data_IF_181120606944
#
_entry.id   IF_181120606944
#
_cell.length_a   1.000
_cell.length_b   1.000
_cell.length_c   1.000
_cell.angle_alpha   90.00
_cell.angle_beta   90.00
_cell.angle_gamma   90.00
#
_symmetry.space_group_name_H-M   'P 1'
#
loop_
_entity.id
_entity.type
_entity.pdbx_description
1 polymer ?
#
# COMPACT_ATOMS: atom_id res chain seq x y z
N UNK A 1 28.14 10.24 15.24
CA UNK A 1 27.51 10.61 13.78
C UNK A 1 27.97 9.18 13.36
N UNK A 2 27.48 8.47 12.55
CA UNK A 2 27.83 6.84 12.67
C UNK A 2 29.45 7.15 11.50
N UNK A 3 29.46 7.53 10.39
CA UNK A 3 30.38 7.81 9.73
C UNK A 3 31.83 8.17 10.43
N UNK A 4 31.52 9.45 11.75
CA UNK A 4 33.16 10.27 12.32
C UNK A 4 32.96 9.08 13.19
N UNK A 5 32.71 7.86 13.17
CA UNK A 5 33.02 6.71 14.07
C UNK A 5 33.64 5.26 13.58
N UNK A 6 33.16 5.43 12.16
CA UNK A 6 34.11 4.35 11.46
C UNK A 6 35.13 4.55 10.99
N UNK A 7 36.27 4.15 11.26
CA UNK A 7 38.03 4.08 11.08
C UNK A 7 38.08 3.63 9.38
N UNK A 8 37.48 3.95 8.68
CA UNK A 8 38.27 4.05 7.21
C UNK A 8 39.67 4.35 6.73
N UNK A 9 40.40 4.08 6.47
CA UNK A 9 41.76 4.68 6.30
C UNK A 9 41.76 5.69 5.09
N UNK A 10 40.90 5.66 4.24
CA UNK A 10 40.37 6.48 2.91
C UNK A 10 39.61 7.25 3.37
N UNK A 11 39.71 8.62 2.51
CA UNK A 11 38.52 10.00 2.91
C UNK A 11 37.54 9.67 2.15
N UNK A 12 35.92 9.71 2.83
CA UNK A 12 35.09 9.49 1.87
C UNK A 12 34.53 8.09 1.84
N UNK A 13 35.32 7.00 2.23
CA UNK A 13 35.06 5.79 2.30
C UNK A 13 33.99 5.32 2.86
N UNK A 14 33.48 5.93 4.02
CA UNK A 14 32.59 6.30 4.96
C UNK A 14 31.27 6.25 5.15
N UNK A 15 31.30 7.04 3.93
CA UNK A 15 30.20 8.05 2.94
C UNK A 15 29.49 7.14 1.87
N UNK A 16 30.29 6.54 0.66
CA UNK A 16 30.20 5.73 0.04
C UNK A 16 30.05 4.51 0.50
N UNK A 17 30.17 3.87 1.41
CA UNK A 17 29.78 2.48 2.08
C UNK A 17 28.28 2.80 2.81
N UNK A 18 28.24 4.11 3.01
CA UNK A 18 26.93 4.10 3.78
C UNK A 18 25.97 4.14 2.44
N UNK A 19 26.06 4.73 1.57
CA UNK A 19 25.14 5.17 0.46
C UNK A 19 25.24 3.89 -0.45
N UNK A 20 26.30 3.02 -0.63
CA UNK A 20 26.11 1.25 -1.19
C UNK A 20 24.69 1.00 -0.34
N UNK A 21 25.46 0.67 1.05
CA UNK A 21 24.12 0.09 1.96
C UNK A 21 22.75 0.85 1.63
N UNK A 22 22.27 1.88 1.89
CA UNK A 22 21.20 2.35 1.20
C UNK A 22 20.61 2.07 0.21
N UNK A 23 21.62 2.70 -1.05
CA UNK A 23 20.63 1.64 -2.38
C UNK A 23 20.50 -0.19 -2.48
N UNK A 24 21.79 -0.79 -1.48
CA UNK A 24 21.56 -2.53 -1.67
C UNK A 24 19.96 -2.50 -0.89
N UNK A 25 19.79 -2.05 0.24
CA UNK A 25 18.69 -2.17 1.01
C UNK A 25 17.35 -1.38 -0.14
N UNK A 26 17.61 -0.29 -1.05
CA UNK A 26 16.31 0.12 -1.47
C UNK A 26 15.90 -1.18 -2.81
N UNK A 27 16.96 -1.44 -3.37
CA UNK A 27 16.96 -2.56 -4.00
C UNK A 27 16.35 -3.98 -3.87
N UNK A 28 16.86 -4.30 -2.54
CA UNK A 28 16.24 -5.41 -2.11
C UNK A 28 14.56 -5.39 -1.89
N UNK A 29 14.29 -4.28 -1.22
CA UNK A 29 12.78 -3.89 -1.18
C UNK A 29 12.33 -3.68 -2.29
N UNK A 30 12.81 -2.92 -3.42
CA UNK A 30 11.92 -2.97 -4.94
C UNK A 30 12.11 -4.35 -4.80
N UNK A 31 12.74 -5.47 -5.15
CA UNK A 31 12.22 -6.74 -5.37
C UNK A 31 11.30 -7.52 -4.75
N UNK A 32 11.22 -7.26 -3.30
CA UNK A 32 10.38 -7.68 -2.99
C UNK A 32 8.84 -7.35 -2.90
N UNK A 33 8.54 -5.84 -3.09
CA UNK A 33 7.32 -5.54 -3.74
C UNK A 33 6.98 -5.93 -5.12
N UNK A 34 7.78 -6.01 -5.69
CA UNK A 34 7.90 -6.35 -7.29
C UNK A 34 6.89 -8.20 -7.03
N UNK A 35 6.78 -8.82 -5.98
CA UNK A 35 6.26 -10.04 -5.51
C UNK A 35 5.05 -9.78 -5.01
N UNK A 36 5.24 -8.65 -3.94
CA UNK A 36 4.11 -8.34 -2.60
C UNK A 36 3.78 -7.63 -3.11
N UNK A 37 2.07 -6.44 -2.48
CA UNK A 37 1.57 -5.94 -2.89
C UNK A 37 1.84 -4.59 -1.46
N UNK A 38 2.74 -3.43 -1.85
CA UNK A 38 3.44 -2.46 -0.44
C UNK A 38 2.37 -2.34 0.23
N UNK A 39 0.91 -2.59 0.09
CA UNK A 39 -0.38 -1.91 0.59
C UNK A 39 -0.28 -2.84 1.70
N UNK A 40 -0.62 -2.46 2.62
CA UNK A 40 -1.11 -3.29 4.39
C UNK A 40 -2.04 -2.02 5.00
N UNK A 41 -2.84 -3.07 5.43
CA UNK A 41 -4.51 -3.03 6.41
C UNK A 41 -3.39 -2.47 8.04
N UNK A 42 -4.60 -0.96 7.99
CA UNK A 42 -4.44 -0.65 9.24
C UNK A 42 -5.16 -0.75 10.50
N UNK A 43 -6.29 -0.26 9.98
CA UNK A 43 -7.57 -0.35 10.80
C UNK A 43 -9.21 0.59 9.93
N UNK A 44 -10.10 -0.39 10.33
CA UNK A 44 -11.39 0.23 9.54
C UNK A 44 -12.52 0.95 10.47
N UNK A 45 -13.17 2.13 10.39
CA UNK A 45 -14.03 1.91 11.00
C UNK A 45 -15.57 1.89 10.51
N UNK A 46 -16.77 2.28 10.58
CA UNK A 46 -17.99 2.20 10.07
C UNK A 46 -17.85 2.89 8.65
N UNK A 47 -17.50 3.72 8.44
CA UNK A 47 -17.10 4.61 7.09
C UNK A 47 -15.92 4.90 6.15
N UNK A 48 -14.91 4.05 6.56
CA UNK A 48 -13.75 4.25 6.66
C UNK A 48 -12.71 2.75 6.66
N UNK A 49 -11.85 3.02 5.64
CA UNK A 49 -10.69 1.62 5.70
C UNK A 49 -9.46 2.74 5.88
N UNK A 50 -8.50 2.28 6.63
CA UNK A 50 -7.42 3.19 6.36
C UNK A 50 -6.38 1.95 6.28
N UNK A 51 -5.33 2.36 5.36
CA UNK A 51 -4.41 1.27 4.98
C UNK A 51 -2.73 2.39 4.51
N UNK A 52 -2.10 1.77 4.63
CA UNK A 52 -0.47 2.15 4.72
C UNK A 52 0.46 1.92 3.46
N UNK A 53 0.82 2.63 2.61
CA UNK A 53 1.56 1.98 1.40
C UNK A 53 2.67 2.59 2.39
N UNK A 54 3.56 0.75 2.23
CA UNK A 54 4.91 0.88 2.30
C UNK A 54 6.10 0.87 1.52
N UNK A 55 5.66 1.27 0.26
CA UNK A 55 6.08 1.26 -1.13
C UNK A 55 6.89 2.74 -0.76
N UNK A 56 6.47 3.71 -0.40
CA UNK A 56 6.62 5.03 -0.49
C UNK A 56 7.62 5.39 -0.21
N UNK A 57 8.56 4.94 0.44
CA UNK A 57 10.08 4.78 0.79
C UNK A 57 10.90 4.94 -0.05
N UNK A 58 10.67 3.63 -1.12
CA UNK A 58 11.51 3.07 -1.45
C UNK A 58 10.94 3.39 -3.09
N UNK A 59 9.82 3.94 -3.28
CA UNK A 59 9.81 4.35 -4.65
C UNK A 59 9.96 5.45 -5.11
N UNK A 60 9.83 6.51 -3.59
CA UNK A 60 10.04 8.02 -3.81
C UNK A 60 8.90 8.34 -4.09
N UNK A 61 8.43 9.79 -3.02
CA UNK A 61 7.11 10.17 -3.78
C UNK A 61 7.43 11.30 -4.82
N UNK A 62 7.23 10.46 -6.43
CA UNK A 62 7.31 11.06 -7.48
C UNK A 62 6.00 11.99 -7.78
N UNK A 63 6.05 13.24 -7.29
CA UNK A 63 5.35 14.23 -7.00
C UNK A 63 3.97 14.33 -7.80
N UNK A 64 4.37 13.81 -9.29
CA UNK A 64 3.71 13.83 -10.54
C UNK A 64 2.97 13.05 -11.08
N UNK A 65 2.88 11.38 -10.47
CA UNK A 65 2.33 10.35 -11.18
C UNK A 65 2.17 8.92 -11.29
N UNK A 66 2.10 9.25 -9.61
CA UNK A 66 1.48 7.98 -8.85
C UNK A 66 -0.10 8.09 -8.67
N UNK A 67 -0.47 7.06 -7.78
CA UNK A 67 -1.67 6.72 -7.68
C UNK A 67 -2.48 5.27 -7.14
N UNK A 68 -3.88 5.10 -6.62
CA UNK A 68 -3.97 4.06 -6.51
C UNK A 68 -5.46 3.92 -7.30
N UNK A 69 -5.87 2.65 -7.67
CA UNK A 69 -7.19 1.96 -7.93
C UNK A 69 -7.71 1.01 -7.07
N UNK A 70 -8.41 1.36 -6.73
CA UNK A 70 -9.62 0.40 -5.53
C UNK A 70 -10.57 0.27 -6.50
N UNK A 71 -10.61 -1.07 -6.41
CA UNK A 71 -12.07 -1.70 -6.49
C UNK A 71 -12.36 -2.74 -5.66
N UNK A 72 -13.78 -2.22 -5.47
CA UNK A 72 -14.97 -3.21 -4.44
C UNK A 72 -15.43 -4.39 -5.11
N UNK A 73 -15.91 -5.57 -4.83
CA UNK A 73 -16.35 -6.88 -4.88
C UNK A 73 -17.28 -7.51 -4.05
N UNK A 74 -18.11 -8.08 -4.10
CA UNK A 74 -19.11 -8.58 -3.32
C UNK A 74 -18.70 -10.13 -3.52
N UNK A 75 -19.62 -10.51 -2.14
CA UNK A 75 -18.72 -12.24 -2.12
C UNK A 75 -18.94 -13.21 -3.20
N UNK A 76 -19.48 -12.61 -4.73
CA UNK A 76 -19.93 -13.59 -5.51
C UNK A 76 -18.64 -13.22 -7.03
N UNK A 77 -18.30 -11.79 -6.56
CA UNK A 77 -16.72 -11.80 -7.36
C UNK A 77 -17.28 -10.77 -8.81
N UNK A 78 -18.62 -10.12 -8.10
CA UNK A 78 -18.82 -9.14 -9.05
C UNK A 78 -18.50 -7.99 -8.31
N UNK A 79 -17.59 -6.99 -9.40
CA UNK A 79 -17.37 -5.85 -9.36
C UNK A 79 -18.33 -4.55 -8.78
N UNK A 80 -18.92 -4.19 -7.40
CA UNK A 80 -19.79 -2.83 -7.11
C UNK A 80 -19.26 -1.67 -7.50
N UNK A 81 -18.18 -0.90 -7.04
CA UNK A 81 -17.64 0.37 -6.85
C UNK A 81 -15.96 0.19 -7.67
N UNK A 82 -15.55 1.31 -8.34
CA UNK A 82 -14.37 1.36 -8.68
C UNK A 82 -13.73 2.77 -8.17
N UNK A 83 -12.91 3.36 -7.71
CA UNK A 83 -12.69 4.76 -7.35
C UNK A 83 -11.03 4.79 -8.13
N UNK A 84 -10.95 5.86 -7.98
CA UNK A 84 -9.41 5.70 -8.26
C UNK A 84 -8.83 7.41 -7.28
N UNK A 85 -7.62 7.76 -7.03
CA UNK A 85 -7.19 8.31 -6.01
C UNK A 85 -5.98 8.46 -7.27
N UNK A 86 -6.08 10.07 -7.45
CA UNK A 86 -4.72 10.38 -7.96
C UNK A 86 -4.34 11.55 -6.83
N UNK A 87 -2.72 11.73 -6.93
CA UNK A 87 -2.26 12.67 -6.09
C UNK A 87 -0.40 11.78 -5.33
N UNK A 88 -0.28 12.84 -4.44
CA UNK A 88 1.08 11.99 -4.12
C UNK A 88 0.84 11.27 -2.79
N UNK A 89 1.73 9.46 -3.46
CA UNK A 89 1.72 8.91 -1.84
C UNK A 89 2.06 9.45 -1.19
N UNK A 90 1.11 9.14 -0.10
CA UNK A 90 0.65 9.47 1.25
C UNK A 90 0.98 7.63 2.22
N UNK A 91 2.32 7.77 3.22
CA UNK A 91 2.04 6.71 4.21
C UNK A 91 0.74 6.10 4.28
N UNK A 92 -0.53 6.99 4.25
CA UNK A 92 -1.82 6.89 4.67
C UNK A 92 -2.61 6.60 3.40
N UNK A 93 -3.49 5.94 2.96
CA UNK A 93 -4.56 5.76 2.24
C UNK A 93 -5.80 5.76 2.99
N UNK A 94 -6.81 6.78 2.91
CA UNK A 94 -7.93 6.80 2.87
C UNK A 94 -9.26 6.43 2.57
N UNK A 95 -9.89 5.09 2.28
CA UNK A 95 -11.10 4.23 1.57
C UNK A 95 -12.41 5.41 2.07
N UNK A 96 -13.29 6.05 1.99
CA UNK A 96 -14.20 6.24 2.35
C UNK A 96 -15.68 4.96 1.75
N UNK A 97 -16.03 4.23 2.80
CA UNK A 97 -16.56 3.12 2.61
C UNK A 97 -18.59 4.03 2.72
N UNK A 98 -18.95 4.07 1.27
CA UNK A 98 -20.31 4.50 0.67
C UNK A 98 -21.32 3.62 1.52
N UNK A 99 -22.65 3.73 1.98
CA UNK A 99 -23.42 3.23 2.15
C UNK A 99 -24.32 1.84 1.67
N UNK A 100 -23.62 2.74 0.25
CA UNK A 100 -24.25 1.87 -0.88
C UNK A 100 -23.13 0.88 -1.41
N UNK A 101 -21.78 1.30 -1.42
CA UNK A 101 -21.01 -0.40 -1.08
C UNK A 101 -21.26 -1.18 -0.37
N UNK A 102 -21.71 -1.08 1.11
CA UNK A 102 -21.62 -2.04 2.05
C UNK A 102 -23.11 -2.59 1.89
N UNK A 103 -23.92 -1.81 1.55
CA UNK A 103 -25.29 -3.04 0.99
C UNK A 103 -25.39 -3.65 -0.43
N UNK A 104 -24.50 -3.23 -1.36
CA UNK A 104 -24.03 -3.95 -2.70
C UNK A 104 -23.32 -4.90 -2.33
N UNK A 105 -22.66 -4.83 -1.31
CA UNK A 105 -21.38 -5.92 -0.90
C UNK A 105 -22.47 -7.47 0.01
N UNK A 106 -23.70 -7.05 0.20
CA UNK A 106 -24.80 -8.07 0.46
C UNK A 106 -23.81 -9.27 1.78
N UNK A 107 -23.08 -8.59 2.80
CA UNK A 107 -22.28 -8.96 3.59
C UNK A 107 -21.07 -9.38 3.59
N UNK A 108 -20.45 -9.39 2.24
CA UNK A 108 -19.03 -9.70 2.24
C UNK A 108 -18.18 -9.08 1.31
N UNK A 109 -17.13 -7.56 1.60
CA UNK A 109 -16.70 -7.22 0.86
C UNK A 109 -15.64 -7.33 0.72
N UNK A 110 -14.85 -7.58 -0.89
CA UNK A 110 -13.53 -7.92 -0.97
C UNK A 110 -13.32 -6.10 -1.81
N UNK A 111 -12.42 -5.83 -1.22
CA UNK A 111 -11.29 -4.40 -1.52
C UNK A 111 -9.94 -5.12 -2.17
N UNK A 112 -10.00 -4.49 -3.73
CA UNK A 112 -8.73 -4.92 -4.37
C UNK A 112 -7.86 -3.80 -4.53
N UNK A 113 -6.81 -3.65 -4.37
CA UNK A 113 -6.23 -1.97 -4.69
C UNK A 113 -4.51 -2.28 -5.29
N UNK A 114 -4.31 -1.31 -5.81
CA UNK A 114 -3.42 -1.53 -7.00
C UNK A 114 -2.84 0.08 -7.12
N UNK A 115 -1.26 -0.21 -7.44
CA UNK A 115 -0.84 1.03 -7.01
C UNK A 115 -0.34 1.27 -8.83
N UNK A 116 -0.99 2.43 -9.15
CA UNK A 116 -0.25 2.84 -10.26
C UNK A 116 0.54 3.50 -10.03
N UNK A 117 1.88 3.32 -10.46
CA UNK A 117 3.08 3.99 -11.08
C UNK A 117 3.39 3.18 -12.46
N UNK A 118 4.36 4.10 -13.36
CA UNK A 118 4.71 3.11 -14.42
C UNK A 118 5.99 2.48 -14.31
N UNK A 119 7.08 2.70 -13.24
CA UNK A 119 8.43 1.83 -13.48
C UNK A 119 7.88 0.76 -12.28
N UNK A 120 6.97 0.29 -11.64
CA UNK A 120 6.44 -1.17 -10.94
C UNK A 120 5.26 -1.50 -10.85
N UNK A 121 5.21 -2.50 -11.56
CA UNK A 121 3.40 -2.81 -11.23
C UNK A 121 3.58 -4.18 -10.25
N UNK A 122 3.59 -3.82 -9.26
CA UNK A 122 3.36 -4.55 -7.57
C UNK A 122 2.01 -5.34 -7.81
N UNK A 123 1.61 -6.74 -7.43
CA UNK A 123 0.61 -7.45 -7.47
C UNK A 123 -0.48 -6.52 -6.26
N UNK A 124 -1.99 -6.62 -7.22
CA UNK A 124 -2.81 -5.60 -6.22
C UNK A 124 -2.89 -6.07 -4.55
N UNK A 125 -2.98 -5.52 -3.52
CA UNK A 125 -3.50 -5.80 -2.53
C UNK A 125 -4.94 -6.53 -2.36
N UNK A 126 -5.36 -7.55 -1.63
CA UNK A 126 -7.00 -7.70 -1.28
C UNK A 126 -6.96 -8.00 -0.07
N UNK A 127 -8.05 -7.00 0.45
CA UNK A 127 -8.36 -7.50 2.00
C UNK A 127 -9.88 -8.18 1.70
N UNK A 128 -10.01 -8.59 2.67
CA UNK A 128 -11.71 -9.29 2.94
C UNK A 128 -12.32 -8.98 4.22
N UNK A 129 -13.32 -8.53 4.35
CA UNK A 129 -13.93 -7.89 5.33
C UNK A 129 -15.56 -8.65 5.28
N UNK A 130 -15.97 -9.07 5.81
CA UNK A 130 -17.39 -9.19 6.60
C UNK A 130 -18.33 -7.84 7.12
N UNK A 131 -19.02 -7.87 6.28
CA UNK A 131 -20.25 -6.33 6.12
C UNK A 131 -21.51 -6.99 7.09
N UNK A 132 -22.11 -7.97 6.90
CA UNK A 132 -23.82 -8.31 7.80
C UNK A 132 -23.20 -8.32 9.24
N UNK A 133 -24.27 -7.96 9.90
CA UNK A 133 -24.36 -8.08 11.24
C UNK A 133 -23.40 -7.33 12.29
N UNK A 134 -22.60 -6.34 11.19
CA UNK A 134 -21.78 -6.03 11.62
C UNK A 134 -21.95 -4.19 11.45
N UNK A 135 -21.93 -3.10 12.96
CA UNK A 135 -21.56 -1.73 12.30
C UNK A 135 -20.57 -1.32 11.83
N UNK A 136 -19.48 -1.70 11.86
CA UNK A 136 -17.98 -1.44 11.33
C UNK A 136 -17.60 -3.24 10.23
N UNK A 137 -17.21 -2.83 9.47
CA UNK A 137 -16.11 -3.95 8.24
C UNK A 137 -15.49 -4.98 9.33
N UNK A 138 -15.56 -5.48 9.31
CA UNK A 138 -14.29 -6.70 10.06
C UNK A 138 -13.36 -7.37 8.89
N UNK A 139 -12.52 -6.90 9.34
CA UNK A 139 -11.01 -7.81 8.48
C UNK A 139 -11.47 -9.16 8.58
N UNK A 140 -11.29 -10.15 7.72
CA UNK A 140 -11.34 -11.31 7.90
C UNK A 140 -10.08 -11.65 6.94
N UNK A 141 -9.18 -11.19 5.77
CA UNK A 141 -8.60 -12.19 4.91
C UNK A 141 -7.50 -11.09 4.42
N UNK A 142 -6.21 -11.04 4.43
CA UNK A 142 -5.41 -10.18 3.33
C UNK A 142 -4.94 -11.09 2.29
N UNK A 143 -4.54 -10.89 1.16
CA UNK A 143 -3.83 -11.89 0.07
C UNK A 143 -3.18 -10.34 -0.14
N UNK A 144 -2.19 -10.85 -0.70
CA UNK A 144 -0.35 -10.08 -1.29
C UNK A 144 0.02 -10.62 -2.86
#
# INVERSE_FOLDING_TARGET
MLIKEARYPEDGAAEYMLETLLERKRKTIKYFFSKVSPIEFVSSDSNLILLSDKGIEVFGQSESQGGYTISFYNGEGDEIARQKIAGSFGEEILIPLKNKIINDSNGYLILKIRVTDKNTDPPPAQFHFITAGYKIPKLVGVVH
#
